data_IF_692335576383
#
_entry.id   IF_692335576383
#
_cell.length_a   1.000
_cell.length_b   1.000
_cell.length_c   1.000
_cell.angle_alpha   90.00
_cell.angle_beta   90.00
_cell.angle_gamma   90.00
#
_symmetry.space_group_name_H-M   'P 1'
#
loop_
_entity.id
_entity.type
_entity.pdbx_description
1 polymer ?
#
# COMPACT_ATOMS: atom_id res chain seq x y z
N UNK A 1 2.67 15.29 -19.49
CA UNK A 1 1.79 14.85 -18.70
C UNK A 1 2.16 13.23 -17.82
N UNK A 2 3.18 12.29 -18.73
CA UNK A 2 3.04 11.07 -17.84
C UNK A 2 4.40 11.03 -16.83
N UNK A 3 5.19 11.96 -16.88
CA UNK A 3 6.36 12.53 -15.52
C UNK A 3 5.15 13.05 -14.37
N UNK A 4 4.06 14.38 -15.01
CA UNK A 4 3.34 14.31 -13.64
C UNK A 4 2.58 13.71 -12.61
N UNK A 5 1.84 12.54 -13.71
CA UNK A 5 1.54 10.92 -12.99
C UNK A 5 2.20 10.18 -12.10
N UNK A 6 3.44 9.78 -12.79
CA UNK A 6 4.45 9.39 -12.07
C UNK A 6 4.90 10.03 -10.61
N UNK A 7 4.97 11.31 -10.51
CA UNK A 7 4.95 12.10 -9.59
C UNK A 7 4.15 11.87 -8.37
N UNK A 8 2.84 11.57 -8.90
CA UNK A 8 2.22 11.97 -8.26
C UNK A 8 1.87 10.50 -7.68
N UNK A 9 1.80 9.27 -8.31
CA UNK A 9 1.51 8.21 -7.85
C UNK A 9 3.17 7.94 -6.55
N UNK A 10 4.23 8.28 -7.43
CA UNK A 10 5.15 8.32 -6.24
C UNK A 10 4.90 8.89 -4.87
N UNK A 11 4.48 10.06 -5.04
CA UNK A 11 4.04 10.81 -3.73
C UNK A 11 2.61 10.34 -3.17
N UNK A 12 2.08 9.74 -3.71
CA UNK A 12 0.97 9.24 -2.72
C UNK A 12 1.71 7.74 -1.80
N UNK A 13 2.67 6.78 -2.25
CA UNK A 13 3.37 5.62 -1.90
C UNK A 13 4.43 6.25 -0.91
N UNK A 14 4.84 7.56 -1.13
CA UNK A 14 5.78 7.93 0.06
C UNK A 14 5.04 8.46 0.99
N UNK A 15 3.87 9.10 0.79
CA UNK A 15 2.84 9.84 1.85
C UNK A 15 2.11 8.47 2.84
N UNK A 16 1.68 7.68 2.20
CA UNK A 16 1.40 6.11 2.73
C UNK A 16 2.03 5.46 3.78
N UNK A 17 3.46 5.50 3.42
CA UNK A 17 4.39 4.93 3.62
C UNK A 17 5.28 5.45 5.34
N UNK A 18 5.21 6.99 5.11
CA UNK A 18 5.41 7.72 6.17
C UNK A 18 4.20 7.61 6.97
N UNK A 19 2.60 7.73 6.56
CA UNK A 19 1.95 7.32 7.46
C UNK A 19 2.19 5.94 8.60
N UNK A 20 2.57 4.84 8.34
CA UNK A 20 2.65 3.78 8.78
C UNK A 20 3.57 4.12 9.88
N UNK A 21 4.23 5.02 9.79
CA UNK A 21 5.10 5.29 10.81
C UNK A 21 4.41 6.17 12.17
N UNK A 22 3.72 7.32 11.26
CA UNK A 22 3.19 7.73 12.26
C UNK A 22 1.50 8.03 12.70
N UNK A 23 0.75 7.03 12.34
CA UNK A 23 -0.36 6.25 12.51
C UNK A 23 0.26 4.93 12.83
N UNK A 24 0.72 3.79 13.56
CA UNK A 24 0.99 2.41 13.43
C UNK A 24 0.12 1.89 13.95
N UNK A 25 0.02 2.61 14.60
CA UNK A 25 -1.79 1.75 15.61
C UNK A 25 -2.67 1.40 14.70
N UNK A 26 -3.13 2.27 13.96
CA UNK A 26 -4.06 2.27 13.08
C UNK A 26 -3.22 0.78 12.09
N UNK A 27 -2.52 1.20 11.43
CA UNK A 27 -2.37 0.09 10.86
C UNK A 27 -1.85 -1.23 11.44
N UNK A 28 -1.49 -1.37 12.36
CA UNK A 28 -1.71 -2.54 13.25
C UNK A 28 -3.10 -3.00 13.34
N UNK A 29 -4.29 -2.43 13.43
CA UNK A 29 -5.69 -2.81 13.34
C UNK A 29 -6.21 -3.19 12.72
N UNK A 30 -5.28 -2.88 11.14
CA UNK A 30 -5.78 -3.29 10.22
C UNK A 30 -5.49 -5.20 9.87
N UNK A 31 -4.14 -5.51 10.83
CA UNK A 31 -3.72 -6.73 10.53
C UNK A 31 -4.79 -8.20 10.63
N UNK A 32 -4.90 -9.09 10.19
CA UNK A 32 -5.01 -10.35 10.65
C UNK A 32 -4.86 -10.62 11.76
N UNK A 33 -5.74 -11.46 12.50
CA UNK A 33 -5.11 -12.12 13.68
C UNK A 33 -3.84 -12.95 13.86
N UNK A 34 -3.69 -13.70 12.80
CA UNK A 34 -3.11 -14.85 12.53
C UNK A 34 -1.67 -14.42 11.67
N UNK A 35 -1.45 -13.02 11.96
CA UNK A 35 -0.12 -12.49 11.48
C UNK A 35 0.51 -12.32 12.80
N UNK A 36 1.76 -12.91 12.89
CA UNK A 36 2.96 -12.16 13.99
C UNK A 36 3.26 -10.85 13.79
N UNK A 37 3.69 -10.53 14.71
CA UNK A 37 5.01 -9.05 14.81
C UNK A 37 4.35 -8.03 14.12
N UNK A 38 2.94 -7.65 14.55
CA UNK A 38 2.29 -6.75 13.70
C UNK A 38 3.03 -5.25 14.07
N UNK A 39 3.63 -5.00 14.88
CA UNK A 39 4.34 -3.74 14.43
C UNK A 39 5.28 -3.56 13.43
N UNK A 40 6.06 -4.68 13.76
CA UNK A 40 7.23 -5.07 13.03
C UNK A 40 6.75 -4.45 11.22
N UNK A 41 5.84 -5.40 10.86
CA UNK A 41 5.62 -6.08 9.61
C UNK A 41 4.71 -4.31 8.89
N UNK A 42 4.39 -3.47 10.29
CA UNK A 42 3.91 -2.34 9.72
C UNK A 42 5.27 -1.20 9.15
N UNK A 43 6.01 -1.30 10.13
CA UNK A 43 7.15 -0.53 9.91
C UNK A 43 8.11 -0.77 8.51
N UNK A 44 7.90 -2.09 8.95
CA UNK A 44 9.17 -2.73 7.42
C UNK A 44 7.88 -2.10 6.49
N UNK A 45 6.92 -2.35 6.20
CA UNK A 45 5.71 -2.03 4.99
C UNK A 45 6.76 -0.41 4.71
N UNK A 46 6.10 0.11 5.37
CA UNK A 46 6.46 1.49 5.67
C UNK A 46 8.00 1.94 4.71
N UNK A 47 8.56 1.17 5.33
CA UNK A 47 10.21 1.59 4.86
C UNK A 47 9.75 1.06 3.58
N UNK A 48 9.56 0.16 3.37
CA UNK A 48 9.95 -0.69 1.74
C UNK A 48 8.95 0.31 1.11
N UNK A 49 7.10 0.87 1.01
CA UNK A 49 6.43 1.78 0.63
C UNK A 49 7.33 2.98 0.37
N UNK A 50 7.89 3.41 1.09
CA UNK A 50 8.43 4.60 0.92
C UNK A 50 9.67 4.89 0.21
N UNK A 51 10.36 3.26 0.31
CA UNK A 51 11.59 3.73 -0.14
C UNK A 51 11.17 3.66 -1.94
N UNK A 52 10.47 2.21 -2.26
CA UNK A 52 10.03 2.32 -3.56
C UNK A 52 9.48 3.17 -4.15
N UNK A 53 8.69 4.24 -3.34
CA UNK A 53 8.09 5.27 -3.86
C UNK A 53 8.78 6.40 -4.23
N UNK A 54 10.12 6.26 -4.06
CA UNK A 54 11.02 7.19 -4.31
C UNK A 54 11.67 6.45 -5.31
N UNK A 55 12.11 5.52 -5.83
CA UNK A 55 12.76 4.47 -6.70
C UNK A 55 11.20 4.82 -7.94
N UNK A 56 10.08 5.20 -7.74
CA UNK A 56 9.77 5.44 -9.59
C UNK A 56 9.88 6.72 -10.00
N UNK A 57 10.33 7.67 -8.73
CA UNK A 57 10.83 9.15 -9.45
C UNK A 57 11.76 8.79 -10.43
N UNK A 58 13.04 7.88 -10.35
CA UNK A 58 14.32 8.06 -10.56
C UNK A 58 14.00 6.81 -12.12
N UNK A 59 14.20 6.91 -13.52
CA UNK A 59 13.89 6.05 -14.63
C UNK A 59 14.61 4.62 -14.18
N UNK A 60 16.00 5.22 -13.76
CA UNK A 60 17.28 3.91 -13.27
C UNK A 60 16.78 2.76 -12.40
N UNK A 61 15.74 3.23 -11.65
CA UNK A 61 15.39 2.23 -10.53
C UNK A 61 13.78 2.31 -10.45
N UNK A 62 12.87 2.50 -11.65
CA UNK A 62 11.14 2.22 -11.66
C UNK A 62 10.99 1.11 -11.82
N UNK A 63 11.58 0.69 -12.37
CA UNK A 63 10.78 -0.89 -12.68
C UNK A 63 10.97 -2.07 -11.54
N UNK A 64 12.29 -1.45 -10.97
CA UNK A 64 12.20 -2.81 -9.62
C UNK A 64 11.67 -2.26 -8.80
N UNK A 65 11.35 -0.49 -8.61
CA UNK A 65 10.23 0.04 -7.37
C UNK A 65 9.36 -0.58 -7.84
N UNK A 66 8.82 -0.26 -8.66
CA UNK A 66 7.07 -1.46 -8.95
C UNK A 66 7.49 -1.93 -9.08
N UNK A 67 8.04 -3.22 -9.26
CA UNK A 67 8.02 -4.51 -9.08
C UNK A 67 8.04 -4.77 -7.44
N UNK A 68 8.51 -3.97 -6.71
CA UNK A 68 8.67 -4.29 -4.96
C UNK A 68 7.05 -3.83 -4.92
N UNK A 69 6.50 -2.94 -5.47
CA UNK A 69 5.42 -1.99 -4.74
C UNK A 69 4.29 -3.16 -5.29
N UNK A 70 4.19 -3.46 -6.37
CA UNK A 70 3.15 -4.74 -6.81
C UNK A 70 3.47 -6.03 -5.59
N UNK A 71 4.42 -6.01 -4.91
CA UNK A 71 5.18 -7.15 -4.17
C UNK A 71 4.26 -6.88 -3.26
N UNK A 72 4.14 -5.93 -2.94
CA UNK A 72 3.66 -5.24 -1.21
C UNK A 72 2.09 -4.82 -1.22
N UNK A 73 1.69 -4.31 -2.68
CA UNK A 73 0.27 -4.52 -2.98
C UNK A 73 -0.20 -5.89 -2.89
N UNK A 74 0.29 -7.05 -3.23
CA UNK A 74 -0.28 -8.54 -3.07
C UNK A 74 -0.18 -8.54 -1.67
N UNK A 75 0.75 -8.39 -0.78
CA UNK A 75 0.55 -8.70 0.58
C UNK A 75 0.06 -8.32 1.54
N UNK A 76 -0.22 -6.96 1.21
CA UNK A 76 -1.77 -6.61 2.24
C UNK A 76 -3.02 -6.75 1.56
N UNK A 77 -2.90 -7.63 0.22
CA UNK A 77 -4.53 -7.66 -0.02
C UNK A 77 -4.80 -8.64 1.31
N UNK A 78 -4.59 -9.36 1.59
CA UNK A 78 -5.23 -10.23 2.83
C UNK A 78 -6.07 -9.48 4.00
N UNK A 79 -5.16 -8.46 4.30
CA UNK A 79 -5.23 -7.35 5.58
C UNK A 79 -7.15 -6.90 4.88
N UNK A 80 -6.90 -6.58 3.96
CA UNK A 80 -7.96 -6.10 2.92
C UNK A 80 -9.24 -6.86 3.50
N UNK A 81 -8.75 -7.91 2.61
CA UNK A 81 -9.43 -8.91 2.48
C UNK A 81 -10.25 -9.17 4.55
N UNK A 82 -9.40 -9.07 5.01
CA UNK A 82 -9.75 -9.26 6.20
C UNK A 82 -10.87 -8.46 6.60
N UNK A 83 -10.75 -7.28 6.69
CA UNK A 83 -10.72 -6.43 7.30
C UNK A 83 -11.98 -5.78 6.65
N UNK A 84 -12.88 -6.40 5.54
CA UNK A 84 -14.03 -6.38 4.84
C UNK A 84 -15.00 -7.30 4.97
N UNK A 85 -14.21 -8.66 5.85
CA UNK A 85 -15.27 -9.92 6.60
C UNK A 85 -14.99 -9.83 7.63
N UNK A 86 -14.44 -9.45 8.59
CA UNK A 86 -13.91 -9.32 9.95
C UNK A 86 -15.20 -8.26 10.77
N UNK A 87 -15.89 -8.31 11.64
CA UNK A 87 -16.83 -6.86 12.08
C UNK A 87 -15.52 -6.79 13.70
N UNK A 88 -15.25 -7.38 13.87
CA UNK A 88 -13.94 -6.91 15.15
C UNK A 88 -13.35 -6.05 14.75
N UNK A 89 -12.72 -6.12 13.15
CA UNK A 89 -11.48 -5.32 12.52
C UNK A 89 -12.18 -4.21 12.29
N UNK A 90 -13.46 -4.59 11.80
CA UNK A 90 -14.91 -2.74 11.35
C UNK A 90 -14.66 -2.01 12.64
N UNK A 91 -15.09 -2.74 13.78
CA UNK A 91 -15.06 -1.95 14.44
C UNK A 91 -13.88 -1.19 15.10
N UNK A 92 -12.55 -2.13 15.44
CA UNK A 92 -11.30 -1.37 15.37
C UNK A 92 -10.66 -0.21 15.12
N UNK A 93 -11.51 -0.39 13.46
CA UNK A 93 -10.63 0.56 12.77
C UNK A 93 -11.36 2.08 12.56
N UNK A 94 -13.35 1.81 12.81
CA UNK A 94 -14.23 2.67 12.41
C UNK A 94 -14.70 2.60 10.88
N UNK A 95 -13.60 1.35 10.22
CA UNK A 95 -13.92 1.61 8.82
C UNK A 95 -15.23 0.64 8.72
N UNK A 96 -16.21 0.77 7.93
CA UNK A 96 -17.78 0.04 7.20
C UNK A 96 -17.47 -1.14 6.74
N UNK A 97 -17.98 -2.18 6.73
CA UNK A 97 -18.11 -3.42 6.11
C UNK A 97 -17.85 -2.82 4.50
N UNK A 98 -19.22 -2.07 4.00
CA UNK A 98 -18.77 -1.43 2.54
C UNK A 98 -18.17 -0.71 2.38
N UNK A 99 -17.19 0.52 3.43
CA UNK A 99 -15.98 1.19 2.48
C UNK A 99 -14.95 -0.20 2.58
N UNK A 100 -14.59 -0.77 3.60
CA UNK A 100 -13.79 -2.24 2.65
C UNK A 100 -14.01 -2.94 1.71
N UNK A 101 -15.37 -2.74 1.55
CA UNK A 101 -15.21 -3.73 0.45
C UNK A 101 -15.01 -2.80 -1.23
N UNK A 102 -15.25 -1.63 -1.01
CA UNK A 102 -14.47 -0.84 -1.85
C UNK A 102 -13.16 -0.53 -2.14
N UNK A 103 -12.73 -0.75 -1.13
CA UNK A 103 -10.94 -0.70 -0.95
C UNK A 103 -10.55 -2.17 -1.74
N UNK A 104 -10.92 -2.94 -2.10
CA UNK A 104 -10.57 -3.94 -2.88
C UNK A 104 -10.53 -4.00 -4.21
N UNK A 105 -11.33 -3.14 -5.38
CA UNK A 105 -11.01 -3.10 -6.28
C UNK A 105 -10.07 -1.84 -6.67
N UNK A 106 -10.25 -0.65 -5.34
CA UNK A 106 -9.01 0.72 -5.52
C UNK A 106 -7.81 -0.07 -5.61
N UNK A 107 -7.97 -1.28 -4.79
CA UNK A 107 -6.48 -2.15 -4.34
C UNK A 107 -6.36 -2.54 -5.98
N UNK A 108 -7.10 -3.39 -6.28
CA UNK A 108 -6.69 -3.63 -8.21
C UNK A 108 -6.52 -2.52 -8.84
N UNK A 109 -6.84 -1.31 -8.56
CA UNK A 109 -6.78 -0.26 -9.96
C UNK A 109 -5.08 0.38 -9.30
N UNK A 110 -4.92 0.27 -8.22
CA UNK A 110 -3.13 0.44 -7.67
C UNK A 110 -2.23 -0.02 -8.49
N UNK A 111 -2.74 -1.29 -8.20
CA UNK A 111 -1.43 -2.72 -8.96
C UNK A 111 -1.37 -2.26 -10.50
N UNK A 112 -2.46 -1.98 -10.96
CA UNK A 112 -2.53 -1.66 -12.49
C UNK A 112 -1.70 -0.16 -13.18
N UNK A 113 -2.21 0.86 -12.01
CA UNK A 113 -1.54 2.08 -11.91
C UNK A 113 0.12 2.00 -12.02
N UNK A 114 1.05 0.55 -10.73
CA UNK A 114 2.07 0.78 -10.53
C UNK A 114 2.66 0.14 -11.81
N UNK A 115 1.87 -1.16 -12.10
CA UNK A 115 2.51 -1.60 -13.61
C UNK A 115 2.54 -1.39 -14.48
N UNK A 116 1.35 0.09 -15.42
CA UNK A 116 1.47 1.11 -15.48
C UNK A 116 3.01 1.92 -15.69
N UNK A 117 3.32 1.94 -14.15
CA UNK A 117 4.75 2.90 -13.94
C UNK A 117 5.61 2.14 -14.51
N UNK A 118 5.61 1.11 -14.45
CA UNK A 118 6.97 0.06 -14.54
C UNK A 118 7.34 -0.41 -15.69
N UNK A 119 6.53 0.40 -16.95
CA UNK A 119 6.34 0.65 -18.34
C UNK A 119 7.30 1.75 -18.85
N UNK A 120 7.09 2.74 -18.06
CA UNK A 120 7.40 4.16 -18.24
C UNK A 120 9.11 4.61 -18.53
N UNK A 121 9.48 5.02 -19.45
CA UNK A 121 10.82 4.83 -19.22
C UNK A 121 11.49 6.39 -19.46
N UNK A 122 10.48 7.69 -19.34
CA UNK A 122 10.94 8.79 -19.15
C UNK A 122 11.34 9.72 -18.20
#
# INVERSE_FOLDING_TARGET
>A
MKKIALYLIALSFIFVGVEHFRNAKFFVKLMPPYLPFHLELVYLSGIFETLFGFGLVFPRFRKRAAFGLILLLIAVFPANIHLAMSTTAQELTGISAEAALFRLPFQLLFLGIVYWASKQTT
#
